data_IF_571641420891
#
_entry.id   IF_571641420891
#
_cell.length_a   1.000
_cell.length_b   1.000
_cell.length_c   1.000
_cell.angle_alpha   90.00
_cell.angle_beta   90.00
_cell.angle_gamma   90.00
#
_symmetry.space_group_name_H-M   'P 1'
#
loop_
_entity.id
_entity.type
_entity.pdbx_description
1 polymer ?
#
# COMPACT_ATOMS: atom_id res chain seq x y z
N UNK A 1 10.91 3.93 62.41
CA UNK A 1 10.54 2.45 63.06
C UNK A 1 8.61 2.51 62.58
N UNK A 2 8.25 2.37 61.28
CA UNK A 2 6.88 1.87 60.86
C UNK A 2 6.66 1.89 59.27
N UNK A 3 7.33 1.02 58.93
CA UNK A 3 7.68 0.67 57.18
C UNK A 3 5.69 0.08 56.79
N UNK A 4 4.96 0.95 56.17
CA UNK A 4 3.78 0.43 55.44
C UNK A 4 3.74 0.00 54.12
N UNK A 5 3.88 -1.56 53.76
CA UNK A 5 3.91 -1.76 52.41
C UNK A 5 2.60 -1.85 52.15
N UNK A 6 2.05 -1.15 50.84
CA UNK A 6 0.60 -1.68 50.83
C UNK A 6 1.40 -3.27 49.71
N UNK A 7 0.99 -3.47 49.56
CA UNK A 7 0.87 -5.12 49.08
C UNK A 7 0.24 -5.06 47.16
N UNK A 8 0.88 -4.84 46.69
CA UNK A 8 0.38 -5.46 44.91
C UNK A 8 -0.34 -6.69 44.61
N UNK A 9 -1.78 -6.66 44.89
CA UNK A 9 -2.08 -8.37 44.55
C UNK A 9 -2.02 -8.22 42.65
N UNK A 10 -0.88 -8.59 42.44
CA UNK A 10 -0.33 -9.34 40.94
C UNK A 10 -2.07 -10.20 40.69
N UNK A 11 -3.19 -9.93 39.89
CA UNK A 11 -4.12 -10.81 39.51
C UNK A 11 -3.15 -11.14 38.44
N UNK A 12 -2.93 -12.49 38.53
CA UNK A 12 -2.49 -13.56 37.69
C UNK A 12 -3.40 -13.95 36.75
N UNK A 13 -4.27 -13.82 35.58
CA UNK A 13 -4.99 -14.62 34.87
C UNK A 13 -4.23 -15.57 34.79
N UNK A 14 -5.12 -16.74 35.28
CA UNK A 14 -4.87 -18.07 34.91
C UNK A 14 -5.21 -18.55 33.63
N UNK A 15 -4.25 -18.49 32.71
CA UNK A 15 -4.65 -18.87 31.55
C UNK A 15 -5.03 -20.37 31.66
N UNK A 16 -6.41 -20.70 31.06
CA UNK A 16 -6.91 -21.62 31.07
C UNK A 16 -5.60 -22.52 29.93
N UNK A 17 -5.73 -23.80 30.12
CA UNK A 17 -5.08 -24.88 28.86
C UNK A 17 -5.69 -24.71 27.63
N UNK A 18 -5.20 -24.16 26.19
CA UNK A 18 -5.74 -24.10 25.35
C UNK A 18 -5.67 -25.55 24.88
N UNK A 19 -7.05 -26.13 24.45
CA UNK A 19 -6.92 -27.67 24.49
C UNK A 19 -6.05 -28.01 23.13
N UNK A 20 -5.52 -28.80 22.94
CA UNK A 20 -4.77 -29.63 22.24
C UNK A 20 -4.26 -28.77 20.79
N UNK A 21 -3.46 -28.44 20.78
CA UNK A 21 -2.20 -27.74 19.88
C UNK A 21 -3.02 -28.21 18.95
N UNK A 22 -3.16 -27.13 17.63
CA UNK A 22 -3.51 -27.07 16.46
C UNK A 22 -1.72 -27.64 15.88
N UNK A 23 -1.73 -28.35 14.83
CA UNK A 23 -0.41 -28.60 13.80
C UNK A 23 -0.07 -26.91 13.41
N UNK A 24 0.61 -26.53 13.21
CA UNK A 24 0.79 -25.39 12.48
C UNK A 24 1.66 -25.54 11.60
N UNK A 25 1.02 -25.24 10.21
CA UNK A 25 1.25 -25.58 8.95
C UNK A 25 2.19 -24.65 7.89
N UNK A 26 2.79 -25.03 7.42
CA UNK A 26 3.53 -24.10 6.65
C UNK A 26 3.08 -23.20 5.82
N UNK A 27 1.27 -23.82 4.64
CA UNK A 27 0.56 -22.99 3.98
C UNK A 27 1.17 -22.88 2.89
N UNK A 28 2.20 -23.69 2.22
CA UNK A 28 2.64 -24.31 0.89
C UNK A 28 2.13 -25.06 0.56
N UNK A 29 2.04 -25.71 -0.62
CA UNK A 29 1.50 -26.62 -1.72
C UNK A 29 2.08 -27.96 -0.80
N UNK A 30 3.31 -28.15 -0.55
CA UNK A 30 3.47 -29.64 0.18
C UNK A 30 3.16 -29.53 1.75
N UNK A 31 2.54 -28.46 2.42
CA UNK A 31 2.31 -28.48 3.71
C UNK A 31 1.13 -27.40 4.04
N UNK A 32 0.10 -27.72 2.78
CA UNK A 32 -1.45 -26.72 3.02
C UNK A 32 -1.86 -26.42 4.18
N UNK A 33 -1.97 -25.40 4.70
CA UNK A 33 -2.80 -24.99 6.14
C UNK A 33 -4.11 -25.61 5.92
N UNK A 34 -4.62 -26.40 6.57
CA UNK A 34 -5.99 -27.09 7.73
C UNK A 34 -6.78 -26.38 8.37
N UNK A 35 -8.22 -26.31 8.27
CA UNK A 35 -8.85 -25.57 9.16
C UNK A 35 -8.61 -25.60 10.91
N UNK A 36 -9.09 -25.19 11.48
CA UNK A 36 -8.45 -24.43 12.53
C UNK A 36 -9.53 -26.06 13.62
N UNK A 37 -11.06 -25.84 13.16
CA UNK A 37 -11.69 -27.05 14.35
C UNK A 37 -12.93 -27.32 12.77
N UNK A 38 -13.95 -27.96 13.47
CA UNK A 38 -15.21 -28.79 12.81
C UNK A 38 -14.96 -29.64 12.70
N UNK A 39 -16.27 -30.34 11.63
CA UNK A 39 -16.01 -31.51 11.32
C UNK A 39 -16.40 -31.33 9.44
N UNK A 40 -16.83 -30.49 9.02
CA UNK A 40 -16.94 -30.18 7.46
C UNK A 40 -18.17 -30.99 7.31
N UNK A 41 -19.24 -30.42 8.08
CA UNK A 41 -20.71 -30.76 7.92
C UNK A 41 -21.29 -29.12 7.93
N UNK A 42 -22.45 -29.17 7.49
CA UNK A 42 -23.71 -27.86 7.58
C UNK A 42 -23.91 -27.46 8.79
N UNK A 43 -23.77 -28.11 9.65
CA UNK A 43 -24.26 -28.53 11.42
C UNK A 43 -22.74 -27.91 11.76
N UNK A 44 -21.90 -28.47 11.82
CA UNK A 44 -20.61 -27.92 12.33
C UNK A 44 -18.91 -28.03 11.04
N UNK A 45 -19.30 -26.79 10.45
CA UNK A 45 -18.52 -26.56 9.60
C UNK A 45 -16.67 -26.50 9.95
N UNK A 46 -16.14 -26.68 8.85
CA UNK A 46 -14.51 -26.36 8.84
C UNK A 46 -14.28 -24.78 8.73
N UNK A 47 -13.17 -24.59 10.07
CA UNK A 47 -13.11 -22.91 10.18
C UNK A 47 -11.90 -22.73 9.85
N UNK A 48 -11.88 -21.57 9.02
CA UNK A 48 -10.61 -20.84 8.66
C UNK A 48 -10.73 -19.44 9.09
N UNK A 49 -9.92 -18.86 10.16
CA UNK A 49 -9.94 -17.73 10.91
C UNK A 49 -9.23 -16.74 9.54
N UNK A 50 -10.08 -15.33 8.77
CA UNK A 50 -8.81 -15.01 8.05
C UNK A 50 -9.05 -13.09 8.91
N UNK A 51 -7.23 -13.07 8.65
CA UNK A 51 -7.12 -11.59 8.59
C UNK A 51 -6.39 -11.27 7.42
N UNK A 52 -5.96 -9.86 7.62
CA UNK A 52 -5.10 -9.29 6.27
C UNK A 52 -3.66 -9.24 7.38
N UNK A 53 -2.37 -9.11 6.57
CA UNK A 53 -1.01 -8.69 6.93
C UNK A 53 -1.18 -7.46 6.11
N UNK A 54 -0.53 -6.60 6.62
CA UNK A 54 -0.45 -5.26 6.03
C UNK A 54 0.40 -5.13 5.80
N UNK A 55 1.42 -5.71 5.99
CA UNK A 55 3.28 -5.55 6.02
C UNK A 55 3.87 -6.34 5.10
N UNK A 56 2.99 -6.99 4.50
CA UNK A 56 3.65 -8.23 3.31
C UNK A 56 3.43 -7.97 1.92
N UNK A 57 2.79 -6.98 1.61
CA UNK A 57 2.57 -5.85 0.01
C UNK A 57 2.26 -4.85 0.70
N UNK A 58 1.62 -4.00 -0.81
CA UNK A 58 1.44 -2.45 -0.96
C UNK A 58 -0.28 -2.60 -0.32
N UNK A 59 -0.85 -3.79 -0.77
CA UNK A 59 -2.75 -4.08 -0.20
C UNK A 59 -2.61 -5.05 1.12
N UNK A 60 -1.60 -5.53 1.00
CA UNK A 60 -1.71 -7.03 2.04
C UNK A 60 -2.16 -8.34 1.57
N UNK A 61 -1.91 -8.73 2.23
CA UNK A 61 -2.03 -10.77 2.11
C UNK A 61 -3.07 -11.58 3.10
N UNK A 62 -4.22 -11.81 2.49
CA UNK A 62 -4.81 -12.64 3.48
C UNK A 62 -3.94 -13.44 4.31
N UNK A 63 -4.29 -13.82 5.88
CA UNK A 63 -2.95 -14.88 6.51
C UNK A 63 -4.36 -15.32 7.63
N UNK A 64 -4.03 -16.75 7.60
CA UNK A 64 -5.08 -17.28 8.25
C UNK A 64 -4.53 -18.04 9.64
N UNK A 65 -5.60 -18.18 10.28
CA UNK A 65 -4.53 -19.16 11.65
C UNK A 65 -3.79 -20.45 12.06
N UNK A 66 -3.01 -20.89 12.70
CA UNK A 66 -2.09 -21.58 12.16
C UNK A 66 -1.44 -22.21 11.35
N UNK A 67 -1.37 -20.74 10.26
CA UNK A 67 -0.44 -20.81 9.20
C UNK A 67 0.64 -20.03 8.99
N UNK A 68 1.78 -20.29 8.78
CA UNK A 68 2.90 -19.45 8.42
C UNK A 68 3.39 -18.52 7.31
N UNK A 69 3.03 -19.17 5.86
CA UNK A 69 3.44 -18.34 4.64
C UNK A 69 2.17 -17.08 4.61
N UNK A 70 2.99 -16.00 4.26
CA UNK A 70 2.80 -15.33 3.93
C UNK A 70 1.51 -15.53 2.55
N UNK A 71 0.25 -15.33 2.27
CA UNK A 71 -0.26 -15.40 1.52
C UNK A 71 -0.33 -17.33 1.05
N UNK A 72 -1.26 -17.50 2.20
CA UNK A 72 -1.19 -19.45 2.24
C UNK A 72 -1.91 -20.04 1.32
N UNK A 73 -1.54 -21.32 1.20
CA UNK A 73 -1.99 -22.19 0.40
C UNK A 73 -3.04 -23.00 1.28
N UNK A 74 -3.90 -23.18 1.25
CA UNK A 74 -5.55 -23.74 1.92
C UNK A 74 -5.46 -25.27 0.94
N UNK A 75 -6.39 -26.31 2.25
CA UNK A 75 -6.58 -27.10 1.81
C UNK A 75 -8.13 -27.29 1.71
N UNK A 76 -8.47 -27.88 1.14
CA UNK A 76 -10.07 -27.96 0.98
C UNK A 76 -10.58 -29.71 0.82
N UNK A 77 -11.39 -30.35 1.81
CA UNK A 77 -11.90 -31.52 1.05
C UNK A 77 -13.36 -31.78 0.61
N UNK A 78 -13.33 -32.27 -1.14
CA UNK A 78 -14.18 -31.99 -1.71
C UNK A 78 -15.43 -32.62 -0.85
N UNK A 79 -16.82 -31.76 -1.22
CA UNK A 79 -18.22 -32.31 -0.38
C UNK A 79 -18.70 -31.63 0.80
N UNK A 80 -16.86 -31.20 1.77
CA UNK A 80 -17.59 -30.60 2.65
C UNK A 80 -17.80 -29.14 3.19
N UNK A 81 -17.97 -28.88 4.17
CA UNK A 81 -18.23 -27.07 4.34
C UNK A 81 -17.53 -26.38 4.93
N UNK A 82 -17.00 -25.60 4.76
CA UNK A 82 -16.14 -24.56 5.82
C UNK A 82 -16.54 -23.19 5.81
N UNK A 83 -16.13 -22.76 6.66
CA UNK A 83 -16.85 -21.29 6.88
C UNK A 83 -15.36 -20.40 6.80
N UNK A 84 -15.40 -19.54 5.41
CA UNK A 84 -14.25 -18.51 5.88
C UNK A 84 -14.72 -17.05 7.09
N UNK A 85 -13.77 -17.00 7.96
CA UNK A 85 -14.55 -16.20 9.52
C UNK A 85 -13.79 -14.78 8.60
N UNK A 86 -14.51 -13.74 8.63
CA UNK A 86 -13.83 -12.34 8.44
C UNK A 86 -14.19 -11.23 9.65
N UNK A 87 -13.72 -12.44 10.67
CA UNK A 87 -14.09 -11.67 12.07
C UNK A 87 -13.04 -10.54 12.62
N UNK A 88 -11.76 -10.56 12.01
CA UNK A 88 -10.51 -9.86 12.46
C UNK A 88 -10.67 -8.34 12.11
N UNK A 89 -10.14 -7.33 12.78
CA UNK A 89 -10.39 -6.10 12.69
C UNK A 89 -9.44 -5.69 11.13
N UNK A 90 -8.61 -6.35 11.08
CA UNK A 90 -7.98 -6.05 9.54
C UNK A 90 -8.52 -6.68 8.54
N UNK A 91 -9.59 -7.75 8.00
CA UNK A 91 -10.57 -7.82 7.34
C UNK A 91 -11.50 -6.56 6.38
N UNK A 92 -11.63 -5.57 7.30
CA UNK A 92 -12.42 -3.89 6.96
C UNK A 92 -11.86 -3.85 5.27
N UNK A 93 -12.94 -3.56 4.62
CA UNK A 93 -12.27 -2.64 3.27
C UNK A 93 -11.51 -4.40 2.58
N UNK A 94 -12.06 -5.64 3.06
CA UNK A 94 -11.71 -6.55 2.44
C UNK A 94 -12.14 -7.43 2.59
N UNK A 95 -13.53 -8.11 1.58
CA UNK A 95 -14.16 -8.50 1.05
C UNK A 95 -13.98 -10.03 0.44
N UNK A 96 -14.25 -11.33 1.17
CA UNK A 96 -13.42 -12.76 0.78
C UNK A 96 -14.24 -12.99 -1.12
N UNK A 97 -13.24 -12.92 -1.76
CA UNK A 97 -13.84 -13.74 -2.83
C UNK A 97 -13.21 -15.05 -3.11
N UNK A 98 -14.31 -15.61 -4.03
CA UNK A 98 -13.55 -16.97 -4.28
C UNK A 98 -13.81 -17.11 -6.50
N UNK A 99 -12.61 -17.52 -6.87
CA UNK A 99 -12.38 -17.48 -8.03
C UNK A 99 -12.26 -18.76 -8.54
N UNK A 100 -12.46 -19.60 -10.00
CA UNK A 100 -11.48 -20.24 -10.73
C UNK A 100 -9.87 -20.20 -11.44
N UNK A 101 -9.60 -18.87 -11.09
CA UNK A 101 -8.47 -18.14 -11.58
C UNK A 101 -8.39 -16.72 -10.67
N UNK A 102 -7.20 -16.79 -10.66
CA UNK A 102 -5.95 -15.46 -9.88
C UNK A 102 -7.19 -13.75 -9.78
N UNK A 103 -7.10 -13.43 -9.03
CA UNK A 103 -7.85 -12.14 -9.22
C UNK A 103 -9.49 -11.97 -9.61
N UNK A 104 -9.61 -13.23 -10.04
CA UNK A 104 -11.08 -13.32 -9.76
C UNK A 104 -11.69 -12.02 -11.17
N UNK A 105 -12.64 -11.10 -10.27
CA UNK A 105 -13.03 -9.90 -11.09
C UNK A 105 -12.49 -9.20 -11.87
N UNK A 106 -11.16 -8.72 -10.89
CA UNK A 106 -10.06 -7.41 -10.79
C UNK A 106 -9.76 -7.93 -12.46
N UNK A 107 -9.08 -9.34 -13.09
CA UNK A 107 -8.63 -9.78 -13.53
C UNK A 107 -9.42 -9.95 -15.19
N UNK A 108 -10.87 -9.87 -15.18
CA UNK A 108 -11.74 -10.41 -15.78
C UNK A 108 -12.01 -11.73 -16.55
N UNK A 109 -11.93 -12.50 -14.77
CA UNK A 109 -11.71 -13.80 -15.09
C UNK A 109 -13.01 -14.30 -14.10
N UNK A 110 -13.36 -15.54 -14.87
CA UNK A 110 -14.54 -16.45 -14.04
C UNK A 110 -14.56 -16.49 -12.14
N UNK A 111 -15.17 -16.22 -11.77
CA UNK A 111 -15.58 -16.18 -10.23
C UNK A 111 -16.27 -17.59 -10.10
N UNK A 112 -16.42 -17.89 -8.88
CA UNK A 112 -17.36 -18.44 -8.33
C UNK A 112 -18.96 -18.55 -8.20
N UNK A 113 -19.41 -18.74 -9.31
CA UNK A 113 -20.93 -17.96 -9.60
C UNK A 113 -21.78 -18.95 -9.98
N UNK A 114 -23.08 -18.96 -9.28
CA UNK A 114 -24.24 -20.04 -9.48
C UNK A 114 -24.35 -20.42 -11.01
N UNK A 115 -24.02 -19.20 -11.63
CA UNK A 115 -24.23 -19.16 -13.36
C UNK A 115 -23.46 -19.43 -14.51
N UNK A 116 -21.76 -19.69 -13.50
CA UNK A 116 -20.64 -19.82 -13.83
C UNK A 116 -20.02 -21.83 -13.49
N UNK A 117 -20.28 -22.26 -14.76
CA UNK A 117 -19.31 -23.36 -15.21
C UNK A 117 -18.08 -23.98 -14.29
N UNK A 118 -17.78 -24.87 -13.64
CA UNK A 118 -16.24 -24.63 -13.43
C UNK A 118 -15.65 -25.21 -14.46
N UNK A 119 -14.49 -24.43 -14.91
CA UNK A 119 -13.52 -25.03 -15.82
C UNK A 119 -13.35 -26.25 -15.81
N UNK A 120 -13.54 -27.26 -17.18
CA UNK A 120 -13.08 -28.18 -17.65
C UNK A 120 -14.14 -29.16 -17.28
N UNK A 121 -15.95 -29.33 -16.32
CA UNK A 121 -16.90 -29.52 -15.84
C UNK A 121 -17.70 -30.13 -16.81
N UNK A 122 -18.60 -31.20 -17.35
CA UNK A 122 -19.61 -31.50 -17.99
C UNK A 122 -20.95 -31.48 -17.68
N UNK A 123 -21.21 -30.77 -15.98
CA UNK A 123 -22.03 -29.99 -15.89
C UNK A 123 -22.98 -29.20 -16.47
N UNK A 124 -24.30 -29.32 -16.53
CA UNK A 124 -25.03 -27.76 -17.30
C UNK A 124 -25.56 -27.13 -16.21
N UNK A 125 -24.67 -26.51 -14.75
CA UNK A 125 -25.38 -26.31 -13.77
C UNK A 125 -25.55 -24.64 -14.18
N UNK A 126 -25.00 -24.03 -15.34
CA UNK A 126 -25.20 -22.72 -15.27
C UNK A 126 -26.36 -22.69 -16.04
N UNK A 127 -27.35 -23.65 -16.33
CA UNK A 127 -28.48 -23.06 -17.24
C UNK A 127 -29.64 -23.33 -15.92
N UNK A 128 -29.54 -23.21 -15.00
CA UNK A 128 -29.98 -23.50 -13.78
C UNK A 128 -30.14 -22.80 -12.84
N UNK A 129 -28.81 -21.35 -12.66
CA UNK A 129 -28.19 -21.18 -11.56
C UNK A 129 -27.57 -22.16 -10.47
N UNK A 130 -27.21 -22.89 -10.91
CA UNK A 130 -26.87 -24.32 -9.88
C UNK A 130 -25.77 -24.83 -9.28
N UNK A 131 -24.59 -24.11 -10.03
CA UNK A 131 -23.26 -24.34 -9.83
C UNK A 131 -22.73 -24.01 -8.29
N UNK A 132 -21.59 -24.40 -8.27
CA UNK A 132 -20.83 -24.28 -6.69
C UNK A 132 -20.87 -22.62 -6.74
N UNK A 133 -20.97 -22.28 -5.95
CA UNK A 133 -20.94 -20.87 -5.29
C UNK A 133 -20.39 -20.90 -3.94
N UNK A 134 -19.64 -19.55 -3.48
CA UNK A 134 -19.71 -19.35 -2.15
C UNK A 134 -21.21 -18.84 -1.61
N UNK A 135 -21.68 -18.62 -0.37
CA UNK A 135 -22.64 -18.39 -0.02
C UNK A 135 -22.04 -17.27 1.39
N UNK A 136 -22.92 -15.60 0.90
CA UNK A 136 -22.39 -14.69 2.31
C UNK A 136 -23.47 -14.48 3.15
N UNK A 137 -22.68 -14.47 4.47
CA UNK A 137 -23.18 -14.22 5.02
C UNK A 137 -22.99 -12.86 6.51
N UNK A 138 -23.78 -12.63 7.09
CA UNK A 138 -23.80 -10.98 7.73
C UNK A 138 -24.08 -10.84 9.19
N UNK A 139 -24.38 -9.68 9.64
CA UNK A 139 -25.68 -9.25 10.90
C UNK A 139 -24.37 -9.56 12.40
N UNK A 140 -25.00 -9.16 13.01
CA UNK A 140 -24.57 -8.77 14.14
C UNK A 140 -24.00 -10.20 14.99
N UNK A 141 -24.40 -11.39 14.37
CA UNK A 141 -23.84 -12.89 15.20
C UNK A 141 -22.86 -13.63 13.54
N UNK A 142 -22.91 -13.15 12.75
CA UNK A 142 -22.61 -13.43 11.22
C UNK A 142 -23.38 -14.87 10.84
N UNK A 143 -25.01 -15.01 11.33
CA UNK A 143 -25.68 -16.13 10.98
C UNK A 143 -26.71 -15.68 9.75
N UNK A 144 -26.79 -14.42 9.26
CA UNK A 144 -27.73 -14.26 8.25
C UNK A 144 -27.08 -14.43 7.37
N UNK A 145 -27.70 -15.65 6.60
CA UNK A 145 -27.79 -15.66 5.07
C UNK A 145 -27.81 -14.08 4.39
N UNK A 146 -27.26 -13.80 3.31
CA UNK A 146 -27.25 -12.17 2.35
C UNK A 146 -28.44 -12.91 1.53
N UNK A 147 -28.42 -14.09 0.73
CA UNK A 147 -28.49 -14.03 -0.79
C UNK A 147 -29.91 -14.66 -0.63
N UNK A 148 -31.12 -13.75 0.44
CA UNK A 148 -32.27 -14.97 0.27
C UNK A 148 -33.32 -13.99 -0.05
N UNK A 149 -34.52 -14.40 -0.94
CA UNK A 149 -35.18 -14.06 -1.62
C UNK A 149 -36.01 -12.75 -1.21
N UNK A 150 -35.88 -11.94 0.21
CA UNK A 150 -36.05 -10.98 0.93
C UNK A 150 -34.64 -10.61 1.75
N UNK A 151 -33.67 -9.55 1.00
CA UNK A 151 -32.89 -8.72 1.99
C UNK A 151 -33.76 -8.31 2.99
N UNK A 152 -33.74 -9.30 4.51
CA UNK A 152 -33.38 -9.41 5.13
C UNK A 152 -32.63 -8.53 6.27
N UNK A 153 -33.13 -7.42 6.82
CA UNK A 153 -32.85 -5.94 6.71
C UNK A 153 -30.83 -6.32 7.15
N UNK A 154 -30.50 -5.77 6.22
CA UNK A 154 -28.84 -5.83 6.00
C UNK A 154 -28.45 -4.76 6.85
N UNK A 155 -27.33 -4.30 8.11
CA UNK A 155 -26.85 -3.61 8.94
C UNK A 155 -27.72 -3.10 9.93
N UNK A 156 -28.81 -2.41 9.57
CA UNK A 156 -29.79 -2.02 10.32
C UNK A 156 -31.01 -2.90 10.66
N UNK A 157 -31.39 -2.87 11.71
CA UNK A 157 -32.96 -3.52 11.74
C UNK A 157 -34.08 -2.57 11.52
N UNK A 158 -33.81 -1.33 10.64
CA UNK A 158 -34.75 -0.69 10.00
C UNK A 158 -34.99 -0.47 8.77
N UNK A 159 -35.81 0.09 8.71
CA UNK A 159 -36.77 -0.16 6.77
C UNK A 159 -36.07 0.96 6.09
N UNK A 160 -34.78 1.24 6.16
CA UNK A 160 -33.92 2.05 5.82
C UNK A 160 -32.72 1.45 5.12
N UNK A 161 -32.16 0.17 4.52
CA UNK A 161 -31.38 -0.66 3.78
C UNK A 161 -31.52 0.09 3.16
N UNK A 162 -30.60 0.83 2.24
CA UNK A 162 -30.09 0.52 0.74
C UNK A 162 -30.26 -0.50 -0.24
N UNK A 163 -29.30 -1.61 0.40
CA UNK A 163 -28.96 -3.11 -0.13
C UNK A 163 -30.43 -4.00 -0.35
N UNK A 164 -31.59 -3.33 0.56
CA UNK A 164 -32.79 -3.86 0.30
C UNK A 164 -32.80 -4.19 -0.86
N UNK A 165 -33.03 -5.59 -1.16
CA UNK A 165 -33.37 -6.36 -2.27
C UNK A 165 -32.83 -6.42 -3.84
N UNK A 166 -31.79 -6.42 -3.48
CA UNK A 166 -30.53 -6.57 -4.69
C UNK A 166 -30.80 -8.12 -4.70
N UNK A 167 -30.68 -8.70 -5.88
CA UNK A 167 -30.59 -9.67 -6.18
C UNK A 167 -29.86 -10.26 -6.77
N UNK A 168 -28.35 -11.07 -6.61
CA UNK A 168 -27.40 -11.50 -6.50
C UNK A 168 -27.31 -13.05 -7.52
N UNK A 169 -28.10 -13.31 -7.71
CA UNK A 169 -28.10 -14.89 -8.54
C UNK A 169 -28.45 -15.37 -7.09
N UNK A 170 -28.79 -15.02 -6.23
CA UNK A 170 -29.20 -15.69 -4.73
C UNK A 170 -28.46 -16.21 -3.59
N UNK A 171 -26.87 -16.02 -3.87
CA UNK A 171 -25.85 -16.05 -3.13
C UNK A 171 -25.06 -15.01 -1.68
N UNK A 172 -25.31 -14.24 -1.98
CA UNK A 172 -25.24 -13.14 -1.04
C UNK A 172 -24.37 -11.79 -1.44
N UNK A 173 -23.62 -11.79 -2.25
CA UNK A 173 -22.12 -11.10 -2.98
C UNK A 173 -22.82 -9.72 -2.95
N UNK A 174 -23.73 -9.26 -3.44
CA UNK A 174 -24.14 -7.85 -4.04
C UNK A 174 -24.32 -7.24 -2.79
N UNK A 175 -25.27 -7.99 -1.47
CA UNK A 175 -24.69 -7.28 -0.10
C UNK A 175 -24.23 -7.20 0.83
N UNK A 176 -23.06 -8.51 0.71
CA UNK A 176 -21.51 -8.75 1.50
C UNK A 176 -20.76 -7.35 1.33
N UNK A 177 -20.64 -7.34 0.03
CA UNK A 177 -19.44 -6.54 -0.53
C UNK A 177 -19.74 -5.20 -0.24
N UNK A 178 -20.64 -4.31 -0.62
CA UNK A 178 -20.80 -3.21 -0.16
C UNK A 178 -20.86 -2.56 1.42
N UNK A 179 -21.16 -3.91 2.20
CA UNK A 179 -20.89 -3.46 3.71
C UNK A 179 -19.36 -3.17 4.36
N UNK A 180 -18.56 -3.73 3.31
CA UNK A 180 -17.14 -3.52 3.77
C UNK A 180 -16.46 -1.97 2.97
N UNK A 181 -17.02 -1.82 1.70
CA UNK A 181 -16.89 -0.16 1.62
C UNK A 181 -17.82 0.96 1.70
N UNK A 182 -19.09 0.76 2.07
CA UNK A 182 -19.40 2.05 2.34
C UNK A 182 -19.97 2.56 3.42
N UNK A 183 -19.43 1.66 4.81
CA UNK A 183 -19.04 2.05 6.41
C UNK A 183 -17.63 2.01 6.66
N UNK A 184 -17.95 3.02 7.40
CA UNK A 184 -16.52 2.84 8.36
C UNK A 184 -16.35 1.61 9.12
N UNK A 185 -14.73 1.20 9.37
CA UNK A 185 -14.82 0.14 10.15
C UNK A 185 -15.24 0.09 11.52
N UNK A 186 -15.37 1.12 12.39
CA UNK A 186 -16.20 1.08 13.88
C UNK A 186 -17.70 0.64 13.77
N UNK A 187 -17.94 1.17 12.36
CA UNK A 187 -20.08 0.67 11.92
C UNK A 187 -19.63 -0.87 11.80
N UNK A 188 -18.47 -1.29 10.39
CA UNK A 188 -18.41 -2.70 9.85
C UNK A 188 -18.49 -3.47 11.68
N UNK A 189 -17.44 -3.32 12.19
CA UNK A 189 -17.23 -4.11 13.26
C UNK A 189 -18.00 -4.25 14.51
N UNK A 190 -19.53 -3.84 14.77
CA UNK A 190 -20.19 -3.97 15.22
C UNK A 190 -21.03 -4.98 14.68
N UNK A 191 -20.56 -5.88 13.32
CA UNK A 191 -21.19 -7.22 12.68
C UNK A 191 -20.34 -7.86 12.50
N UNK A 192 -20.34 -9.12 12.35
CA UNK A 192 -19.50 -10.33 11.92
C UNK A 192 -20.41 -10.98 10.65
N UNK A 193 -18.69 -11.23 10.27
CA UNK A 193 -19.13 -11.50 8.61
C UNK A 193 -18.42 -13.13 8.23
N UNK A 194 -18.92 -13.76 7.61
CA UNK A 194 -18.25 -15.00 6.90
C UNK A 194 -18.94 -15.78 5.47
N UNK A 195 -18.15 -16.08 4.99
CA UNK A 195 -18.26 -17.04 3.55
C UNK A 195 -18.32 -18.33 3.42
N UNK A 196 -19.65 -19.02 3.57
CA UNK A 196 -19.23 -20.55 3.48
C UNK A 196 -19.15 -20.96 1.95
N UNK A 197 -18.20 -22.18 1.72
CA UNK A 197 -18.27 -22.61 0.54
C UNK A 197 -18.37 -24.22 0.71
N UNK A 198 -18.49 -24.49 -0.36
CA UNK A 198 -18.71 -26.43 -0.87
C UNK A 198 -17.95 -26.63 -2.04
N UNK A 199 -16.89 -27.48 -1.82
CA UNK A 199 -16.41 -27.50 -3.75
C UNK A 199 -16.94 -28.81 -4.04
N UNK A 200 -18.18 -28.83 -4.52
CA UNK A 200 -19.33 -29.95 -5.11
C UNK A 200 -18.94 -30.76 -6.54
N UNK A 201 -18.26 -30.09 -7.74
CA UNK A 201 -18.30 -30.24 -8.70
C UNK A 201 -16.93 -31.08 -8.76
N UNK A 202 -16.90 -31.88 -9.20
CA UNK A 202 -15.45 -32.92 -9.82
C UNK A 202 -14.29 -32.48 -10.45
N UNK A 203 -14.71 -31.85 -11.63
CA UNK A 203 -13.45 -31.18 -11.90
C UNK A 203 -12.49 -30.41 -11.62
N UNK A 204 -12.79 -29.57 -10.30
CA UNK A 204 -12.73 -28.67 -9.72
C UNK A 204 -11.48 -28.94 -8.87
N UNK A 205 -10.24 -29.18 -9.08
CA UNK A 205 -8.99 -29.14 -8.50
C UNK A 205 -8.41 -28.39 -7.83
N UNK A 206 -8.43 -27.03 -8.01
CA UNK A 206 -8.34 -25.92 -7.25
C UNK A 206 -8.95 -24.75 -7.18
N UNK A 207 -8.90 -23.63 -6.49
CA UNK A 207 -9.58 -22.52 -6.66
C UNK A 207 -8.70 -21.33 -5.83
N UNK A 208 -9.20 -19.87 -6.12
CA UNK A 208 -8.45 -18.69 -6.05
C UNK A 208 -9.24 -17.79 -4.92
N UNK A 209 -8.53 -17.77 -3.40
CA UNK A 209 -9.38 -16.66 -2.64
C UNK A 209 -8.88 -15.40 -3.32
N UNK A 210 -9.72 -14.69 -2.77
CA UNK A 210 -9.16 -13.09 -3.11
C UNK A 210 -9.61 -12.05 -2.39
N UNK A 211 -9.58 -11.03 -2.76
CA UNK A 211 -10.25 -9.86 -2.15
C UNK A 211 -10.97 -9.07 -3.15
N UNK A 212 -12.47 -8.43 -3.21
CA UNK A 212 -13.04 -8.08 -4.36
C UNK A 212 -13.09 -6.46 -4.78
N UNK A 213 -12.81 -5.74 -3.28
CA UNK A 213 -12.73 -4.30 -3.85
C UNK A 213 -10.85 -4.18 -4.09
N UNK A 214 -9.64 -5.00 -3.29
CA UNK A 214 -8.66 -4.85 -3.88
C UNK A 214 -7.77 -5.86 -4.52
N UNK A 215 -7.39 -5.63 -5.80
CA UNK A 215 -6.85 -6.39 -6.56
C UNK A 215 -5.78 -7.34 -5.66
N UNK A 216 -4.92 -8.44 -6.71
CA UNK A 216 -3.36 -8.85 -6.15
C UNK A 216 -3.17 -9.64 -4.36
N UNK A 217 -4.33 -9.82 -3.76
CA UNK A 217 -4.46 -10.70 -2.83
C UNK A 217 -4.50 -12.32 -2.85
N UNK A 218 -5.09 -12.63 -4.10
CA UNK A 218 -4.49 -13.59 -4.06
C UNK A 218 -4.03 -14.67 -3.55
N UNK A 219 -4.71 -15.93 -2.93
CA UNK A 219 -3.87 -17.21 -2.19
C UNK A 219 -4.64 -18.39 -2.89
N UNK A 220 -4.40 -19.47 -2.83
CA UNK A 220 -4.62 -21.08 -3.89
C UNK A 220 -5.76 -22.01 -2.64
N UNK A 221 -6.33 -22.56 -3.03
CA UNK A 221 -7.23 -23.38 -2.45
C UNK A 221 -6.72 -24.73 -3.10
N UNK A 222 -6.13 -25.65 -2.22
CA UNK A 222 -6.06 -27.05 -3.19
C UNK A 222 -7.53 -28.29 -2.58
N UNK A 223 -7.45 -28.52 -3.40
CA UNK A 223 -9.08 -29.58 -3.03
C UNK A 223 -8.53 -31.09 -3.51
N UNK A 224 -9.03 -31.77 -1.89
CA UNK A 224 -8.15 -32.96 -1.92
C UNK A 224 -9.66 -33.84 -2.03
N UNK A 225 -9.93 -35.48 -2.57
CA UNK A 225 -10.68 -36.25 -2.27
C UNK A 225 -10.67 -37.27 -1.57
N UNK A 226 -11.35 -37.35 -0.27
CA UNK A 226 -10.68 -38.89 0.38
C UNK A 226 -9.48 -38.80 1.11
N UNK A 227 -8.57 -37.40 1.18
CA UNK A 227 -7.06 -37.35 1.20
C UNK A 227 -6.48 -37.16 0.34
N UNK A 228 -6.53 -37.45 -1.15
CA UNK A 228 -5.63 -37.44 -2.03
C UNK A 228 -5.92 -36.18 -3.17
N UNK A 229 -4.88 -35.53 -3.38
CA UNK A 229 -5.10 -34.01 -4.17
C UNK A 229 -5.70 -34.67 -5.51
N UNK A 230 -6.17 -33.79 -5.58
CA UNK A 230 -7.42 -33.75 -7.08
C UNK A 230 -6.12 -32.84 -8.01
N UNK A 231 -6.12 -33.56 -9.28
CA UNK A 231 -5.58 -33.13 -10.66
C UNK A 231 -6.26 -32.48 -11.97
N UNK A 232 -5.86 -31.39 -11.85
CA UNK A 232 -6.78 -30.60 -13.15
C UNK A 232 -6.00 -31.24 -14.87
N UNK A 233 -7.49 -32.02 -14.76
CA UNK A 233 -7.00 -33.18 -15.63
C UNK A 233 -7.80 -32.79 -17.10
N UNK A 234 -7.20 -31.56 -17.53
CA UNK A 234 -7.77 -30.76 -18.49
C UNK A 234 -7.80 -29.42 -18.83
N UNK A 235 -7.96 -28.56 -17.78
CA UNK A 235 -7.79 -27.22 -17.41
C UNK A 235 -6.12 -26.94 -17.64
N UNK A 236 -5.91 -26.25 -18.40
CA UNK A 236 -4.26 -25.53 -18.39
C UNK A 236 -3.92 -25.33 -16.68
N UNK A 237 -2.73 -25.49 -16.46
CA UNK A 237 -1.82 -25.01 -14.99
C UNK A 237 -2.02 -23.71 -14.53
N UNK A 238 -3.69 -23.34 -13.79
CA UNK A 238 -3.91 -22.24 -14.07
C UNK A 238 -2.93 -21.81 -12.58
N UNK A 239 -2.10 -22.38 -11.82
CA UNK A 239 -1.23 -21.98 -10.72
C UNK A 239 -0.44 -21.16 -11.50
N UNK A 240 -0.09 -21.39 -12.49
CA UNK A 240 1.34 -20.66 -13.30
C UNK A 240 0.97 -19.18 -13.27
N UNK A 241 -0.62 -18.65 -12.72
CA UNK A 241 -0.77 -17.20 -13.03
C UNK A 241 -0.64 -16.58 -11.38
N UNK A 242 -0.50 -16.71 -10.73
CA UNK A 242 -0.50 -16.40 -9.73
C UNK A 242 1.20 -15.47 -9.60
N UNK A 243 0.93 -14.33 -8.97
CA UNK A 243 2.30 -13.12 -9.19
C UNK A 243 3.50 -13.50 -8.46
N UNK A 244 4.64 -13.52 -8.09
CA UNK A 244 5.54 -13.67 -6.98
C UNK A 244 5.03 -12.78 -5.71
N UNK A 245 5.30 -13.22 -4.64
CA UNK A 245 5.09 -12.29 -3.50
C UNK A 245 6.08 -11.41 -3.80
N UNK A 246 5.61 -10.02 -3.11
CA UNK A 246 6.21 -9.03 -3.21
C UNK A 246 7.67 -9.22 -1.78
N UNK A 247 8.77 -8.72 -2.90
CA UNK A 247 10.15 -8.80 -2.49
C UNK A 247 10.49 -7.76 -1.38
N UNK A 248 10.58 -8.78 0.07
CA UNK A 248 11.08 -6.93 1.04
C UNK A 248 12.86 -7.47 1.65
N UNK A 249 12.91 -6.66 1.44
CA UNK A 249 14.50 -6.90 1.93
C UNK A 249 14.38 -6.36 3.57
N UNK A 250 15.68 -6.20 3.95
CA UNK A 250 15.23 -6.35 5.54
C UNK A 250 15.31 -4.79 6.15
N UNK A 251 15.44 -3.87 5.02
CA UNK A 251 15.08 -2.23 5.59
C UNK A 251 13.38 -2.11 4.89
N UNK A 252 12.60 -2.76 4.52
CA UNK A 252 11.26 -2.81 4.16
C UNK A 252 10.96 -3.29 5.46
N UNK A 253 11.29 -4.55 5.64
CA UNK A 253 11.01 -5.45 6.65
C UNK A 253 11.25 -4.92 8.31
N UNK A 254 12.13 -4.18 8.49
CA UNK A 254 12.20 -3.07 9.77
C UNK A 254 11.15 -1.82 9.49
N UNK A 255 11.04 -1.18 8.64
CA UNK A 255 10.33 0.02 8.26
C UNK A 255 9.07 -0.30 8.11
N UNK A 256 8.38 -1.65 7.93
CA UNK A 256 7.05 -1.77 7.74
C UNK A 256 6.65 -1.71 6.20
N UNK A 257 7.29 -0.65 5.62
CA UNK A 257 6.80 -0.23 3.80
C UNK A 257 7.01 -0.89 3.18
N UNK A 258 6.37 -1.20 2.14
CA UNK A 258 6.36 -1.72 0.86
C UNK A 258 6.55 -1.67 -0.33
N UNK A 259 7.33 -2.73 -1.20
CA UNK A 259 7.27 -1.72 -3.00
C UNK A 259 5.81 -2.02 -3.42
N UNK A 260 5.47 -1.51 -4.33
CA UNK A 260 4.50 -1.73 -5.19
C UNK A 260 4.24 -2.10 -6.48
N UNK A 261 5.25 -2.77 -7.23
CA UNK A 261 5.61 -3.29 -8.36
C UNK A 261 4.39 -3.68 -9.15
N UNK A 262 3.20 -4.14 -8.45
CA UNK A 262 2.19 -4.10 -9.26
C UNK A 262 1.69 -2.73 -10.04
N UNK A 263 1.93 -1.33 -9.63
CA UNK A 263 1.61 -0.33 -10.01
C UNK A 263 2.75 0.48 -9.97
N UNK A 264 3.92 0.20 -10.90
CA UNK A 264 4.96 0.70 -11.38
C UNK A 264 6.10 1.18 -10.39
N UNK A 265 6.32 0.39 -9.03
CA UNK A 265 7.30 1.14 -8.00
C UNK A 265 7.80 -0.26 -7.71
N UNK A 266 9.03 -0.30 -8.95
CA UNK A 266 9.72 -1.76 -8.81
C UNK A 266 10.94 -1.54 -7.97
N UNK A 267 11.12 -0.17 -8.09
CA UNK A 267 12.61 -0.05 -7.06
C UNK A 267 11.71 -0.35 -5.46
N UNK A 268 10.90 0.58 -5.22
CA UNK A 268 10.67 0.07 -3.58
C UNK A 268 10.87 1.22 -3.00
N UNK A 269 10.56 1.93 -1.58
CA UNK A 269 11.08 2.82 -0.62
C UNK A 269 12.60 2.79 -0.38
N UNK A 270 13.15 1.68 0.09
CA UNK A 270 14.25 0.99 0.64
C UNK A 270 15.07 1.65 -0.35
N UNK A 271 15.24 1.48 -2.15
CA UNK A 271 16.05 2.76 -2.54
C UNK A 271 16.22 3.86 -2.32
N UNK A 272 15.52 4.81 -1.82
CA UNK A 272 15.59 5.77 -2.01
C UNK A 272 15.90 6.86 -0.22
N UNK A 273 16.54 5.46 0.18
CA UNK A 273 17.15 5.61 1.51
C UNK A 273 18.04 6.96 2.12
N UNK A 274 18.21 7.63 2.96
CA UNK A 274 19.39 8.65 2.39
C UNK A 274 20.87 7.83 2.69
N UNK A 275 21.56 8.64 1.71
CA UNK A 275 23.04 8.58 1.79
C UNK A 275 22.72 7.62 0.12
N UNK A 276 21.86 7.47 -0.12
CA UNK A 276 21.44 6.75 -1.76
C UNK A 276 21.70 7.84 -3.01
N UNK A 277 21.54 8.90 -2.52
CA UNK A 277 21.92 9.96 -3.38
C UNK A 277 20.91 10.18 -4.26
N UNK A 278 19.32 9.53 -4.02
CA UNK A 278 18.30 9.67 -5.05
C UNK A 278 17.62 11.29 -4.72
N UNK A 279 17.92 11.50 -3.54
CA UNK A 279 17.34 13.17 -3.07
C UNK A 279 18.26 13.56 -2.86
N UNK A 280 18.09 15.16 -2.97
CA UNK A 280 19.22 16.48 -2.91
C UNK A 280 18.68 16.52 -1.43
N UNK A 281 17.39 16.44 -0.95
CA UNK A 281 17.03 17.36 0.05
C UNK A 281 16.41 16.61 1.05
N UNK A 282 16.71 16.60 2.42
CA UNK A 282 15.49 15.81 3.72
C UNK A 282 14.55 16.78 3.80
N UNK A 283 13.60 15.73 3.94
CA UNK A 283 11.84 16.14 4.28
C UNK A 283 11.55 16.51 5.55
N UNK A 284 12.29 16.10 6.68
CA UNK A 284 12.03 15.99 8.20
C UNK A 284 13.42 16.53 8.61
N UNK A 285 12.85 17.18 9.51
CA UNK A 285 13.79 18.15 10.75
C UNK A 285 14.42 16.82 11.49
N UNK A 286 15.16 16.57 11.81
CA UNK A 286 15.97 15.56 13.29
C UNK A 286 17.03 14.88 13.03
N UNK A 287 17.18 13.80 14.07
CA UNK A 287 18.32 12.96 13.90
C UNK A 287 18.07 11.87 13.11
N UNK A 288 19.44 11.39 12.14
CA UNK A 288 19.04 10.44 11.74
C UNK A 288 19.46 8.93 12.37
N UNK A 289 20.08 9.32 13.26
CA UNK A 289 19.68 7.71 14.13
C UNK A 289 18.18 7.41 14.48
N UNK A 290 17.12 8.49 14.37
CA UNK A 290 15.89 7.59 14.27
C UNK A 290 15.77 7.03 13.67
N UNK A 291 15.05 5.64 13.61
CA UNK A 291 14.12 4.66 13.00
C UNK A 291 13.57 5.16 12.29
N UNK A 292 12.48 5.60 12.62
CA UNK A 292 10.82 5.90 12.43
C UNK A 292 11.41 7.14 11.21
N UNK A 293 12.66 8.28 11.77
CA UNK A 293 12.71 9.57 10.76
C UNK A 293 13.69 9.01 9.46
N UNK A 294 14.36 7.94 9.69
CA UNK A 294 15.18 7.31 8.18
C UNK A 294 13.97 6.59 7.59
N UNK A 295 12.68 5.83 8.24
CA UNK A 295 11.64 5.30 7.33
C UNK A 295 11.48 6.11 6.19
N UNK A 296 10.33 7.41 7.03
CA UNK A 296 9.97 7.91 6.70
C UNK A 296 10.73 8.97 5.44
N UNK A 297 11.84 9.63 5.92
CA UNK A 297 12.43 10.23 4.83
C UNK A 297 12.81 9.14 3.48
N UNK A 298 13.13 7.66 3.02
CA UNK A 298 12.98 6.82 2.11
C UNK A 298 11.77 6.92 1.39
N UNK A 299 10.11 7.19 2.00
CA UNK A 299 9.61 7.08 1.34
C UNK A 299 9.14 8.45 0.84
N UNK A 300 9.26 9.59 1.76
CA UNK A 300 9.32 11.01 0.72
C UNK A 300 9.90 11.10 0.11
N UNK A 301 11.34 10.77 -0.05
CA UNK A 301 12.23 10.75 -1.05
C UNK A 301 11.63 10.13 -2.41
N UNK A 302 11.14 8.99 -1.51
CA UNK A 302 10.57 8.35 -3.23
C UNK A 302 9.26 8.77 -4.32
N UNK A 303 9.01 9.53 -3.39
CA UNK A 303 7.66 10.16 -3.57
C UNK A 303 7.69 11.20 -4.34
N UNK A 304 8.71 12.15 -4.16
CA UNK A 304 9.30 13.35 -4.44
C UNK A 304 9.92 13.09 -5.69
N UNK A 305 10.37 11.74 -6.17
CA UNK A 305 11.18 11.54 -7.41
C UNK A 305 9.90 10.61 -8.30
N UNK A 306 8.81 10.18 -7.83
CA UNK A 306 8.27 9.17 -8.35
C UNK A 306 6.98 10.57 -9.10
N UNK A 307 7.11 11.29 -8.34
CA UNK A 307 6.00 12.03 -9.07
C UNK A 307 6.03 13.18 -9.82
N UNK A 308 7.37 13.01 -10.01
CA UNK A 308 7.48 13.81 -11.63
C UNK A 308 7.76 13.54 -12.55
N UNK A 309 6.19 13.77 -13.37
CA UNK A 309 5.96 13.44 -14.76
C UNK A 309 5.70 14.29 -15.53
N UNK A 310 6.12 14.00 -16.93
CA UNK A 310 6.11 15.06 -18.10
C UNK A 310 3.72 15.59 -17.84
N UNK A 311 4.13 16.55 -18.06
CA UNK A 311 2.38 17.10 -18.43
C UNK A 311 1.80 16.51 -19.59
N UNK A 312 1.02 15.83 -19.22
CA UNK A 312 -0.05 15.44 -20.47
C UNK A 312 -0.97 16.54 -20.82
N UNK A 313 -1.63 16.39 -21.88
CA UNK A 313 -2.58 17.46 -22.70
C UNK A 313 -3.71 17.16 -21.81
N UNK A 314 -4.29 15.77 -21.60
CA UNK A 314 -5.07 15.48 -20.42
C UNK A 314 -4.89 15.71 -19.39
N UNK A 315 -4.96 16.94 -18.63
CA UNK A 315 -5.45 17.07 -16.73
C UNK A 315 -5.35 15.66 -15.84
N UNK A 316 -6.36 14.99 -16.27
CA UNK A 316 -6.59 13.99 -15.99
C UNK A 316 -5.27 12.96 -15.54
N UNK A 317 -4.92 12.34 -16.88
CA UNK A 317 -3.34 11.48 -16.79
C UNK A 317 -2.67 12.22 -16.09
N UNK A 318 -2.06 13.53 -16.13
CA UNK A 318 -1.45 13.91 -15.22
C UNK A 318 -1.85 13.60 -13.82
N UNK A 319 -3.01 14.33 -13.36
CA UNK A 319 -3.36 13.94 -12.00
C UNK A 319 -3.29 12.42 -11.57
N UNK A 320 -3.65 11.55 -12.22
CA UNK A 320 -3.77 9.95 -12.10
C UNK A 320 -1.93 9.60 -11.46
N UNK A 321 -1.44 10.20 -12.90
CA UNK A 321 0.16 9.70 -12.64
C UNK A 321 1.04 10.61 -11.44
N UNK A 322 0.81 11.69 -11.17
CA UNK A 322 1.06 12.04 -9.88
C UNK A 322 0.80 11.80 -8.72
N UNK A 323 -0.72 11.37 -8.61
CA UNK A 323 -1.19 10.66 -7.08
C UNK A 323 -1.59 9.37 -7.23
N UNK A 324 -0.96 8.48 -7.43
CA UNK A 324 -0.63 7.07 -7.50
C UNK A 324 0.49 6.93 -6.69
N UNK A 325 1.59 7.22 -6.91
CA UNK A 325 2.88 7.93 -6.06
C UNK A 325 2.69 8.49 -5.08
N UNK A 326 1.43 9.69 -4.92
CA UNK A 326 1.34 10.40 -3.25
C UNK A 326 0.85 9.18 -2.68
N UNK A 327 -0.52 8.56 -2.99
CA UNK A 327 -0.78 7.45 -2.10
C UNK A 327 -0.17 6.58 -1.81
N UNK A 328 0.60 6.28 -2.67
CA UNK A 328 2.02 4.88 -2.46
C UNK A 328 2.62 5.52 -0.99
N UNK A 329 3.03 6.84 -0.88
CA UNK A 329 3.69 7.15 0.21
C UNK A 329 2.59 7.55 1.11
N UNK A 330 1.36 7.37 1.20
CA UNK A 330 0.67 7.88 2.45
C UNK A 330 0.52 6.51 2.96
N UNK A 331 0.00 5.35 2.24
CA UNK A 331 -0.06 3.96 2.80
C UNK A 331 1.43 3.77 3.46
N UNK A 332 2.32 3.76 2.69
CA UNK A 332 3.55 3.75 3.37
C UNK A 332 3.94 4.40 4.96
N UNK A 333 3.38 5.51 4.88
CA UNK A 333 3.62 6.40 6.53
C UNK A 333 2.66 5.61 7.13
N UNK A 334 1.63 5.22 6.88
CA UNK A 334 0.78 4.76 7.90
C UNK A 334 0.75 3.56 8.07
N UNK A 335 1.62 2.69 7.54
CA UNK A 335 2.02 1.50 7.73
C UNK A 335 3.70 1.80 9.09
N UNK A 336 4.44 2.79 8.53
CA UNK A 336 5.63 2.95 9.31
C UNK A 336 5.20 3.47 10.42
N UNK A 337 4.26 4.12 10.75
CA UNK A 337 3.61 4.42 11.77
C UNK A 337 2.76 3.09 12.86
N UNK A 338 2.49 2.68 12.22
CA UNK A 338 1.78 1.35 12.36
C UNK A 338 3.09 0.09 12.80
N UNK A 339 4.32 0.48 12.51
CA UNK A 339 5.44 -0.31 12.59
C UNK A 339 5.96 -0.08 13.78
N UNK A 340 6.37 1.24 13.82
CA UNK A 340 7.45 1.88 14.28
C UNK A 340 7.03 2.91 15.68
N UNK A 341 5.82 3.00 15.50
CA UNK A 341 5.49 3.97 16.46
C UNK A 341 3.65 3.22 16.83
N UNK A 342 3.65 1.87 16.89
CA UNK A 342 2.80 0.97 17.47
C UNK A 342 2.32 1.52 19.01
N UNK A 343 3.21 1.42 20.05
CA UNK A 343 3.59 1.84 21.10
C UNK A 343 3.12 3.52 21.44
N UNK A 344 3.00 4.25 20.84
CA UNK A 344 2.78 5.65 20.54
C UNK A 344 1.22 5.85 20.14
N UNK A 345 1.30 4.96 19.40
CA UNK A 345 -0.44 4.81 18.72
C UNK A 345 -0.87 4.58 19.88
N UNK A 346 -1.01 3.10 20.32
CA UNK A 346 -1.95 2.86 21.23
C UNK A 346 -1.83 3.40 22.79
N UNK A 347 -0.65 4.25 23.11
CA UNK A 347 -0.80 4.88 24.08
C UNK A 347 -1.72 6.21 24.19
N UNK A 348 -1.32 6.99 22.48
CA UNK A 348 -2.48 7.95 22.31
C UNK A 348 -4.01 7.57 22.10
N UNK A 349 -4.02 6.40 21.48
CA UNK A 349 -5.41 6.31 21.55
C UNK A 349 -6.37 5.73 23.18
N UNK A 350 -5.39 4.93 23.58
CA UNK A 350 -5.50 5.04 25.15
C UNK A 350 -5.87 6.49 25.56
N UNK A 351 -5.37 7.40 25.62
CA UNK A 351 -5.36 8.56 26.21
C UNK A 351 -6.84 9.47 25.40
N UNK A 352 -7.10 9.20 24.43
CA UNK A 352 -8.38 9.66 23.95
C UNK A 352 -9.48 8.69 24.02
N UNK A 353 -9.60 7.75 24.89
CA UNK A 353 -10.81 6.69 25.36
C UNK A 353 -11.58 6.46 24.54
N UNK A 354 -12.52 6.55 24.58
CA UNK A 354 -14.20 6.57 23.09
C UNK A 354 -13.81 7.04 22.26
N UNK A 355 -13.07 8.43 22.00
CA UNK A 355 -12.76 9.44 21.31
C UNK A 355 -11.40 8.59 20.27
N UNK A 356 -11.01 6.89 20.60
CA UNK A 356 -9.51 6.56 20.14
C UNK A 356 -10.37 6.72 18.46
N UNK A 357 -9.08 7.36 17.90
CA UNK A 357 -9.39 7.40 16.07
C UNK A 357 -7.66 6.72 15.56
N UNK A 358 -6.57 6.79 16.23
CA UNK A 358 -5.45 7.33 15.11
C UNK A 358 -4.95 5.54 14.72
N UNK A 359 -4.99 4.50 15.33
CA UNK A 359 -5.58 3.20 14.66
C UNK A 359 -5.99 2.93 13.67
N UNK A 360 -7.36 3.41 14.00
CA UNK A 360 -8.69 3.64 12.95
C UNK A 360 -8.31 4.14 11.39
N UNK A 361 -7.88 5.22 12.28
CA UNK A 361 -7.10 6.65 10.49
C UNK A 361 -6.44 6.08 9.77
N UNK A 362 -5.41 4.99 10.50
CA UNK A 362 -3.90 4.44 9.73
C UNK A 362 -4.30 3.29 8.84
N UNK A 363 -4.92 2.35 9.28
CA UNK A 363 -6.00 1.21 8.75
C UNK A 363 -7.02 2.20 7.76
N UNK A 364 -7.63 3.07 7.61
CA UNK A 364 -8.66 3.70 6.64
C UNK A 364 -7.32 4.13 5.84
N UNK A 365 -6.33 5.16 5.96
CA UNK A 365 -5.58 5.24 4.99
C UNK A 365 -4.97 3.81 4.06
N UNK A 366 -4.49 3.06 4.66
CA UNK A 366 -3.93 2.04 4.21
C UNK A 366 -4.60 1.48 3.07
N UNK A 367 -6.18 0.96 3.82
CA UNK A 367 -7.22 0.19 2.78
C UNK A 367 -7.85 1.03 1.46
N UNK A 368 -7.89 2.46 2.00
CA UNK A 368 -8.59 3.59 1.15
C UNK A 368 -7.79 3.68 -0.16
N UNK A 369 -6.49 4.28 0.78
CA UNK A 369 -5.28 4.51 -0.81
C UNK A 369 -4.88 3.96 -1.71
N UNK A 370 -5.35 2.46 -0.71
CA UNK A 370 -4.55 0.90 -1.81
C UNK A 370 -5.58 1.02 -2.66
N UNK A 371 -7.37 1.11 -2.61
CA UNK A 371 -8.51 1.54 -3.33
C UNK A 371 -8.37 2.11 -4.80
N UNK A 372 -8.00 3.58 -4.41
CA UNK A 372 -7.89 4.51 -5.34
C UNK A 372 -6.77 4.98 -6.10
N UNK A 373 -5.61 3.91 -5.57
CA UNK A 373 -4.63 3.35 -6.48
C UNK A 373 -5.22 2.24 -6.99
N UNK A 374 -5.94 1.29 -7.44
CA UNK A 374 -6.03 0.52 -8.05
C UNK A 374 -7.58 0.98 -8.92
N UNK A 375 -8.72 2.18 -8.28
CA UNK A 375 -8.99 2.89 -9.58
C UNK A 375 -8.45 3.36 -10.57
N UNK A 376 -6.79 4.69 -9.77
CA UNK A 376 -6.54 5.38 -10.73
C UNK A 376 -5.59 4.72 -11.72
N UNK A 377 -5.28 3.52 -10.95
CA UNK A 377 -4.22 3.00 -12.14
C UNK A 377 -5.15 1.84 -13.30
N UNK A 378 -6.26 1.79 -12.92
CA UNK A 378 -7.37 0.56 -13.61
C UNK A 378 -7.46 2.21 -14.96
N UNK A 379 -7.93 3.27 -14.53
CA UNK A 379 -8.40 4.15 -15.64
C UNK A 379 -7.20 4.62 -16.46
N UNK A 380 -5.37 4.06 -16.05
CA UNK A 380 -4.73 4.62 -17.34
C UNK A 380 -4.55 3.34 -17.84
N UNK A 381 -4.47 2.04 -17.50
CA UNK A 381 -5.03 1.08 -18.18
C UNK A 381 -5.98 0.80 -18.92
N UNK A 382 -7.22 1.56 -19.52
CA UNK A 382 -8.48 1.85 -20.06
C UNK A 382 -7.74 2.73 -21.05
N UNK A 383 -6.51 3.45 -20.82
CA UNK A 383 -6.22 4.20 -22.07
C UNK A 383 -4.75 3.38 -22.36
N UNK A 384 -4.59 2.73 -21.91
CA UNK A 384 -3.00 1.94 -22.90
C UNK A 384 -3.09 1.19 -23.94
N UNK A 385 -4.46 0.64 -24.23
CA UNK A 385 -4.44 -0.34 -24.78
C UNK A 385 -4.00 -1.33 -25.26
N UNK A 386 -3.39 -2.01 -24.24
CA UNK A 386 -2.70 -2.86 -23.92
C UNK A 386 -1.25 -2.66 -23.73
N UNK A 387 -1.04 -1.36 -23.80
CA UNK A 387 0.84 -1.00 -23.41
C UNK A 387 0.85 -1.06 -21.83
N UNK A 388 2.10 -1.28 -21.28
CA UNK A 388 2.58 -1.22 -20.08
C UNK A 388 1.79 -0.06 -19.60
N UNK A 389 1.08 0.46 -18.32
CA UNK A 389 0.65 1.34 -17.93
C UNK A 389 1.65 1.97 -17.32
N UNK A 390 1.90 3.28 -17.52
CA UNK A 390 3.21 4.50 -17.64
C UNK A 390 2.67 5.02 -16.40
N UNK A 391 3.34 5.09 -15.36
CA UNK A 391 2.28 5.96 -13.90
C UNK A 391 4.33 6.80 -13.81
N UNK A 392 5.20 6.23 -13.61
CA UNK A 392 6.39 7.07 -13.53
C UNK A 392 7.32 7.54 -14.87
N UNK A 393 7.68 8.72 -14.60
CA UNK A 393 8.51 9.09 -15.86
C UNK A 393 10.02 9.56 -15.49
N UNK A 394 10.83 8.43 -15.31
CA UNK A 394 12.13 8.27 -14.92
C UNK A 394 12.98 9.21 -15.77
N UNK A 395 12.62 9.79 -17.16
CA UNK A 395 13.33 10.71 -17.65
C UNK A 395 12.95 12.26 -17.15
N UNK A 396 12.09 12.26 -16.63
CA UNK A 396 11.73 13.93 -16.34
C UNK A 396 12.14 14.40 -14.83
N UNK A 397 12.76 13.66 -14.20
CA UNK A 397 13.58 13.74 -12.99
C UNK A 397 14.69 14.29 -13.12
N UNK A 398 15.24 13.79 -14.44
CA UNK A 398 16.62 14.00 -15.01
C UNK A 398 16.96 15.08 -16.23
N UNK A 399 15.74 15.39 -16.47
CA UNK A 399 15.60 16.96 -17.09
C UNK A 399 15.62 17.53 -16.33
N UNK A 400 14.67 17.96 -15.11
CA UNK A 400 14.43 18.66 -14.17
C UNK A 400 15.73 19.22 -13.35
N UNK A 401 16.37 17.89 -12.95
CA UNK A 401 17.97 18.30 -13.25
C UNK A 401 18.93 18.80 -13.81
N UNK A 402 18.86 18.92 -14.86
CA UNK A 402 19.65 19.10 -15.88
C UNK A 402 19.64 20.80 -15.97
N UNK A 403 17.88 20.89 -16.37
CA UNK A 403 17.21 22.42 -16.11
C UNK A 403 17.79 23.28 -15.23
N UNK A 404 17.78 23.02 -13.97
CA UNK A 404 17.99 23.29 -12.39
C UNK A 404 20.09 23.66 -12.69
N UNK A 405 20.57 22.88 -13.28
CA UNK A 405 22.14 22.91 -13.42
C UNK A 405 21.97 23.66 -14.15
N UNK A 406 21.84 23.74 -15.72
CA UNK A 406 21.82 25.14 -16.19
C UNK A 406 21.64 26.45 -15.61
N UNK A 407 20.36 26.55 -14.99
CA UNK A 407 19.98 27.48 -14.33
C UNK A 407 21.32 28.33 -13.73
N UNK A 408 21.67 27.64 -12.94
CA UNK A 408 22.87 27.39 -11.79
C UNK A 408 23.91 28.32 -12.70
N UNK A 409 24.36 27.43 -13.29
CA UNK A 409 25.45 27.35 -14.43
C UNK A 409 25.39 29.03 -14.92
N UNK A 410 24.67 29.44 -15.38
CA UNK A 410 24.68 30.85 -16.06
C UNK A 410 24.12 31.81 -15.11
N UNK A 411 24.10 31.70 -13.86
CA UNK A 411 24.11 32.59 -12.78
C UNK A 411 25.47 32.34 -12.62
N UNK A 412 26.48 31.59 -12.18
CA UNK A 412 27.48 31.62 -11.68
C UNK A 412 28.37 32.53 -12.72
N UNK A 413 28.31 31.78 -13.85
CA UNK A 413 28.90 32.73 -15.41
C UNK A 413 28.20 34.36 -15.33
N UNK A 414 27.19 34.90 -15.05
CA UNK A 414 26.77 36.49 -14.92
C UNK A 414 27.61 36.63 -13.44
N UNK A 415 27.63 36.34 -12.50
CA UNK A 415 28.15 36.64 -11.03
C UNK A 415 30.07 36.96 -11.72
N UNK A 416 30.74 35.99 -12.54
CA UNK A 416 32.03 36.12 -12.59
C UNK A 416 32.10 37.34 -13.43
N UNK A 417 31.30 37.50 -15.05
CA UNK A 417 30.73 38.76 -15.59
C UNK A 417 30.79 39.53 -15.00
N UNK A 418 30.24 40.18 -13.81
CA UNK A 418 29.95 41.21 -13.18
C UNK A 418 31.36 41.53 -12.11
N UNK A 419 32.01 40.23 -11.25
CA UNK A 419 32.79 40.10 -10.85
C UNK A 419 34.02 41.19 -11.58
N UNK A 420 34.18 40.51 -12.67
CA UNK A 420 35.31 41.05 -14.30
C UNK A 420 34.95 42.27 -14.54
N UNK A 421 34.06 42.74 -14.57
CA UNK A 421 33.68 43.89 -15.08
C UNK A 421 33.86 45.25 -13.74
N UNK A 422 33.19 44.69 -12.20
CA UNK A 422 33.82 45.43 -11.23
C UNK A 422 35.27 45.88 -10.92
N UNK A 423 36.47 44.57 -11.29
CA UNK A 423 37.61 44.29 -11.06
C UNK A 423 37.94 45.40 -11.96
N UNK A 424 37.86 45.40 -12.95
CA UNK A 424 38.15 45.89 -14.37
C UNK A 424 37.83 48.00 -14.15
N UNK A 425 36.64 48.25 -13.42
CA UNK A 425 36.43 49.81 -13.11
C UNK A 425 37.35 49.90 -12.23
N UNK A 426 37.62 48.95 -10.50
CA UNK A 426 38.28 49.39 -9.80
C UNK A 426 40.04 49.63 -10.57
N UNK A 427 40.35 48.62 -11.30
CA UNK A 427 41.59 48.75 -11.33
C UNK A 427 41.97 50.18 -12.84
N UNK A 428 40.85 50.65 -13.58
CA UNK A 428 40.42 51.88 -14.23
C UNK A 428 41.06 52.97 -13.53
N UNK A 429 40.29 53.12 -11.89
CA UNK A 429 39.43 54.00 -11.34
C UNK A 429 41.15 53.84 -10.49
N UNK A 430 42.25 53.23 -9.83
CA UNK A 430 43.43 53.13 -9.41
C UNK A 430 44.14 54.02 -10.42
N UNK A 431 43.89 53.14 -11.94
CA UNK A 431 45.08 53.72 -12.94
C UNK A 431 44.78 55.13 -13.04
N UNK A 432 43.65 55.72 -13.45
CA UNK A 432 43.05 57.33 -13.40
C UNK A 432 43.94 57.78 -12.44
N UNK A 433 44.13 57.73 -11.26
CA UNK A 433 43.98 58.32 -9.74
C UNK A 433 45.57 58.36 -9.74
N UNK A 434 46.57 57.17 -10.12
CA UNK A 434 47.92 57.14 -10.09
C UNK A 434 48.64 58.05 -11.66
N UNK A 435 47.97 58.09 -12.67
CA UNK A 435 48.53 59.14 -13.65
C UNK A 435 48.01 60.42 -12.86
N UNK A 436 46.72 60.87 -12.44
CA UNK A 436 46.74 62.00 -11.70
C UNK A 436 47.50 62.33 -10.89
N UNK A 437 48.04 61.45 -9.92
CA UNK A 437 49.31 61.82 -8.65
C UNK A 437 50.25 62.04 -9.36
N UNK A 438 51.08 61.46 -10.71
CA UNK A 438 51.70 61.64 -11.41
C UNK A 438 52.25 62.81 -11.85
N UNK A 439 50.65 63.39 -12.42
CA UNK A 439 50.66 64.55 -13.20
C UNK A 439 50.96 65.66 -12.42
N UNK A 440 50.43 65.70 -10.98
CA UNK A 440 50.89 66.85 -10.32
C UNK A 440 52.39 66.55 -9.87
N UNK A 441 53.42 65.82 -9.44
CA UNK A 441 54.54 65.90 -9.74
C UNK A 441 55.21 65.83 -10.76
N UNK A 442 54.98 66.11 -11.76
CA UNK A 442 55.69 66.68 -13.14
C UNK A 442 55.48 68.67 -12.84
N UNK A 443 54.11 68.89 -12.56
CA UNK A 443 53.61 70.32 -12.67
C UNK A 443 54.99 70.65 -11.60
N UNK A 444 55.54 70.03 -10.49
CA UNK A 444 56.19 71.36 -9.20
C UNK A 444 57.72 70.99 -9.60
N UNK A 445 58.52 70.24 -11.02
CA UNK A 445 59.75 70.62 -11.56
C UNK A 445 60.05 71.78 -12.09
N UNK A 446 58.64 71.87 -12.83
CA UNK A 446 58.84 73.60 -14.07
C UNK A 446 59.03 74.41 -13.43
N UNK A 447 58.19 74.54 -12.14
CA UNK A 447 58.41 76.24 -11.40
C UNK A 447 59.10 76.60 -10.74
N UNK A 448 60.74 75.68 -10.71
CA UNK A 448 61.88 76.48 -10.29
C UNK A 448 62.77 76.80 -10.86
N UNK A 449 63.13 77.27 -12.04
CA UNK A 449 63.90 77.99 -12.64
C UNK A 449 63.63 79.47 -13.60
N UNK A 450 63.10 79.96 -12.84
CA UNK A 450 62.77 81.25 -13.52
C UNK A 450 62.86 82.36 -12.75
N UNK A 451 64.49 83.15 -12.23
CA UNK A 451 64.29 84.43 -12.00
C UNK A 451 65.39 84.54 -11.03
N UNK A 452 66.85 84.77 -11.44
CA UNK A 452 67.69 85.73 -11.06
C UNK A 452 68.76 86.44 -11.94
N UNK A 453 68.98 87.12 -12.41
CA UNK A 453 70.08 87.68 -13.08
C UNK A 453 69.39 88.95 -13.90
N UNK A 454 69.27 89.95 -12.74
CA UNK A 454 71.08 90.85 -12.65
C UNK A 454 70.39 92.74 -11.82
N UNK A 455 71.54 92.75 -11.39
CA UNK A 455 72.14 94.25 -11.06
C UNK A 455 73.04 94.49 -10.34
N UNK A 456 74.62 94.74 -11.03
CA UNK A 456 75.42 95.08 -10.17
C UNK A 456 75.74 96.75 -10.66
N UNK A 457 76.37 97.75 -10.06
CA UNK A 457 77.34 98.75 -9.89
C UNK A 457 76.85 99.54 -8.69
N UNK A 458 77.82 100.20 -8.08
CA UNK A 458 78.35 100.46 -7.94
C UNK A 458 79.35 100.47 -6.44
#
# INVERSE_FOLDING_TARGET
MGLIFAALAALMLLVAPRGVSAAIHAGTEADPCEPTSGSGTTADPYIFNASVDFFVSSTGYYAFDDCTAERPVLKMEAGKVYDFLQTDATNWLHPMGFAYYVDGAHANKDELEPGVTPPGSSSTCAASDACQSPMYYGGKTGSVFLGGPSSTPTFLSTASDPYAGVSDGGFGLDVYEPQFKDWSKAAWSENKYKVRLSVTDAATAELFYFCHLHAHMSGRILVFDGGVRRTNNGAGNVAADLPNQTVRNEEDVVCGFTPAENHDDTLGPSAFGLGTGMCVERHLCGSEDDQFLRCMEAIDCQMEHTMRVRHSDDPVVTFMRQMIPHHQNAVNMAKILLRQGAAAVASADAALGEDAFIGQMLVDIINGQNLQIHDMHGYLAGLSSGDPVEVQDADCAADLKHEAGLAKGIWILIGLLIGLVVLAAVMFGAWIWHRRVIGQYKSLDAGAFAGVATTAKV
#
